data_IF_460185750715
#
_entry.id   IF_460185750715
#
_cell.length_a   1.000
_cell.length_b   1.000
_cell.length_c   1.000
_cell.angle_alpha   90.00
_cell.angle_beta   90.00
_cell.angle_gamma   90.00
#
_symmetry.space_group_name_H-M   'P 1'
#
loop_
_entity.id
_entity.type
_entity.pdbx_description
1 polymer ?
#
# COMPACT_ATOMS: atom_id res chain seq x y z
N UNK A 1 -11.49 -11.69 -20.58
CA UNK A 1 -12.09 -11.66 -19.05
C UNK A 1 -12.21 -10.78 -18.19
N UNK A 2 -11.58 -10.19 -17.26
CA UNK A 2 -11.27 -9.85 -16.47
C UNK A 2 -11.58 -10.46 -14.88
N UNK A 3 -10.74 -11.17 -14.35
CA UNK A 3 -11.47 -11.73 -12.91
C UNK A 3 -10.86 -11.38 -11.78
N UNK A 4 -11.84 -10.89 -10.93
CA UNK A 4 -11.06 -9.81 -9.47
C UNK A 4 -11.76 -11.11 -8.70
N UNK A 5 -10.90 -11.00 -7.47
CA UNK A 5 -10.88 -12.33 -5.95
C UNK A 5 -10.63 -10.85 -5.18
N UNK A 6 -12.38 -10.43 -4.30
CA UNK A 6 -12.51 -9.84 -3.05
C UNK A 6 -12.20 -10.50 -2.10
N UNK A 7 -11.54 -10.42 -1.17
CA UNK A 7 -11.17 -11.00 0.01
C UNK A 7 -11.15 -10.24 1.27
N UNK A 8 -12.00 -10.49 2.00
CA UNK A 8 -12.55 -9.75 3.67
C UNK A 8 -13.22 -10.08 4.88
N UNK A 9 -13.10 -10.64 6.06
CA UNK A 9 -13.41 -11.14 6.86
C UNK A 9 -14.91 -11.05 6.81
N UNK A 10 -15.54 -9.35 6.90
CA UNK A 10 -16.20 -8.80 6.86
C UNK A 10 -17.32 -8.94 5.68
N UNK A 11 -19.18 -10.00 6.22
CA UNK A 11 -19.45 -9.64 5.02
C UNK A 11 -20.08 -9.08 4.36
N UNK A 12 -20.63 -7.72 5.47
CA UNK A 12 -21.18 -6.55 4.92
C UNK A 12 -19.88 -5.56 3.65
N UNK A 13 -18.69 -5.74 4.58
CA UNK A 13 -17.41 -5.19 3.62
C UNK A 13 -17.00 -5.23 2.53
N UNK A 14 -17.21 -6.91 2.45
CA UNK A 14 -16.65 -7.81 1.07
C UNK A 14 -17.81 -7.45 -0.10
N UNK A 15 -18.68 -7.43 0.66
CA UNK A 15 -20.24 -7.66 -0.56
C UNK A 15 -20.65 -6.04 -0.60
N UNK A 16 -19.90 -4.66 -0.38
CA UNK A 16 -19.70 -3.45 -1.22
C UNK A 16 -18.77 -3.70 -1.52
N UNK A 17 -17.40 -3.92 -1.89
CA UNK A 17 -16.23 -4.05 -2.78
C UNK A 17 -16.76 -4.68 -3.76
N UNK A 18 -17.04 -5.73 -3.61
CA UNK A 18 -17.53 -6.97 -4.60
C UNK A 18 -18.50 -5.98 -6.04
N UNK A 19 -19.38 -4.99 -5.21
CA UNK A 19 -20.88 -4.53 -6.08
C UNK A 19 -20.00 -3.23 -6.53
N UNK A 20 -18.91 -2.94 -6.05
CA UNK A 20 -18.33 -1.47 -6.17
C UNK A 20 -17.22 -2.16 -7.49
N UNK A 21 -16.64 -3.28 -7.64
CA UNK A 21 -15.94 -3.41 -8.45
C UNK A 21 -16.59 -4.08 -9.69
N UNK A 22 -17.80 -4.46 -9.39
CA UNK A 22 -18.50 -5.52 -10.65
C UNK A 22 -19.10 -4.04 -11.45
N UNK A 23 -19.52 -2.98 -10.89
CA UNK A 23 -19.52 -1.62 -11.91
C UNK A 23 -18.34 -1.11 -12.83
N UNK A 24 -17.59 -1.86 -12.20
CA UNK A 24 -16.08 -1.29 -13.01
C UNK A 24 -16.18 -2.08 -14.69
N UNK A 25 -15.82 -1.29 -15.86
CA UNK A 25 -15.43 -1.63 -16.86
C UNK A 25 -14.19 -2.49 -16.97
N UNK A 26 -14.27 -3.89 -17.29
CA UNK A 26 -13.47 -4.63 -17.16
C UNK A 26 -13.08 -5.77 -16.02
N UNK A 27 -13.76 -5.50 -14.69
CA UNK A 27 -14.62 -6.62 -14.10
C UNK A 27 -15.25 -7.51 -14.18
N UNK A 28 -14.72 -8.07 -15.27
CA UNK A 28 -16.30 -9.01 -15.58
C UNK A 28 -16.74 -10.21 -14.67
N UNK A 29 -15.60 -10.41 -14.06
CA UNK A 29 -16.20 -11.51 -12.67
C UNK A 29 -15.45 -11.56 -11.79
N UNK A 30 -16.15 -10.95 -10.82
CA UNK A 30 -15.83 -10.68 -9.29
C UNK A 30 -16.66 -11.95 -8.37
N UNK A 31 -15.55 -12.14 -7.69
CA UNK A 31 -15.34 -13.56 -6.89
C UNK A 31 -15.39 -13.20 -5.50
N UNK A 32 -15.43 -13.99 -4.22
CA UNK A 32 -15.25 -13.43 -2.79
C UNK A 32 -14.16 -14.69 -2.33
N UNK A 33 -13.82 -14.51 -1.49
CA UNK A 33 -13.56 -14.89 -0.59
C UNK A 33 -13.43 -14.28 0.86
N UNK A 34 -13.55 -14.71 2.41
CA UNK A 34 -13.04 -14.64 3.31
C UNK A 34 -12.11 -15.14 4.30
N UNK A 35 -11.20 -15.66 3.76
CA UNK A 35 -9.69 -15.54 4.48
C UNK A 35 -8.27 -15.69 3.45
N UNK A 36 -7.42 -15.18 4.27
CA UNK A 36 -6.11 -15.14 3.16
C UNK A 36 -5.52 -16.18 3.25
N UNK A 37 -6.00 -17.71 3.54
CA UNK A 37 -5.85 -19.09 3.64
C UNK A 37 -6.91 -19.26 2.45
N UNK A 38 -7.97 -19.12 1.93
CA UNK A 38 -8.58 -19.10 0.93
C UNK A 38 -8.50 -18.60 -0.22
N UNK A 39 -7.84 -17.33 -0.70
CA UNK A 39 -7.34 -16.86 -1.23
C UNK A 39 -5.94 -17.90 -2.20
N UNK A 40 -5.27 -18.16 -0.82
CA UNK A 40 -4.04 -18.94 -1.64
C UNK A 40 -4.45 -20.48 -2.32
N UNK A 41 -5.61 -20.84 -1.75
CA UNK A 41 -6.01 -22.10 -1.86
C UNK A 41 -6.53 -22.36 -3.00
N UNK A 42 -6.98 -20.79 -3.48
CA UNK A 42 -7.88 -20.31 -5.16
C UNK A 42 -7.39 -20.03 -5.87
N UNK A 43 -6.18 -19.65 -5.88
CA UNK A 43 -5.18 -19.30 -6.84
C UNK A 43 -4.61 -20.20 -7.67
N UNK A 44 -4.48 -20.98 -7.07
CA UNK A 44 -4.19 -22.53 -8.15
C UNK A 44 -4.85 -22.95 -9.06
N UNK A 45 -6.21 -22.47 -8.57
CA UNK A 45 -7.14 -23.04 -9.50
C UNK A 45 -7.82 -21.91 -10.46
N UNK A 46 -7.68 -21.04 -10.07
CA UNK A 46 -8.64 -20.15 -10.73
C UNK A 46 -7.77 -18.90 -11.55
N UNK A 47 -6.88 -18.95 -10.84
CA UNK A 47 -5.60 -17.34 -11.01
C UNK A 47 -6.44 -16.23 -11.54
N UNK A 48 -6.87 -15.92 -10.73
CA UNK A 48 -7.61 -14.27 -10.97
C UNK A 48 -6.72 -13.59 -11.35
N UNK A 49 -6.91 -12.53 -11.90
CA UNK A 49 -6.19 -11.15 -12.87
C UNK A 49 -5.68 -10.21 -11.57
N UNK A 50 -6.43 -10.07 -10.87
CA UNK A 50 -6.57 -9.18 -9.40
C UNK A 50 -7.14 -9.72 -8.14
N UNK A 51 -6.12 -9.55 -6.91
CA UNK A 51 -6.63 -9.68 -5.95
C UNK A 51 -6.96 -8.54 -4.99
N UNK A 52 -8.37 -8.50 -4.59
CA UNK A 52 -8.46 -7.01 -3.48
C UNK A 52 -8.41 -7.63 -1.48
N UNK A 53 -7.41 -7.58 -1.46
CA UNK A 53 -7.31 -8.34 -0.24
C UNK A 53 -6.92 -7.29 1.18
N UNK A 54 -8.37 -7.56 2.17
CA UNK A 54 -8.05 -6.32 3.50
C UNK A 54 -7.02 -7.14 4.24
N UNK A 55 -6.40 -6.24 4.92
CA UNK A 55 -4.99 -6.10 5.78
C UNK A 55 -5.07 -7.19 6.85
N UNK A 56 -6.57 -6.58 7.53
CA UNK A 56 -6.68 -7.38 8.84
C UNK A 56 -7.94 -8.45 8.88
N UNK A 57 -7.83 -9.54 8.96
CA UNK A 57 -8.37 -10.34 9.01
C UNK A 57 -8.17 -11.51 10.25
N UNK A 58 -8.18 -12.75 10.07
CA UNK A 58 -7.97 -13.74 11.49
C UNK A 58 -7.35 -14.55 10.71
N UNK A 59 -6.31 -15.36 11.28
CA UNK A 59 -5.94 -16.47 10.94
C UNK A 59 -4.45 -16.07 9.89
N UNK A 60 -3.59 -16.35 9.47
CA UNK A 60 -2.64 -15.42 9.02
C UNK A 60 -2.39 -14.29 8.23
N UNK A 61 -3.58 -13.72 8.23
CA UNK A 61 -4.17 -11.96 8.04
C UNK A 61 -3.46 -11.91 5.94
N UNK A 62 -4.36 -10.76 5.66
CA UNK A 62 -4.06 -9.96 4.62
C UNK A 62 -2.47 -9.92 3.98
N UNK A 63 -1.49 -9.03 5.11
CA UNK A 63 -0.14 -8.65 4.96
C UNK A 63 0.52 -10.03 4.60
N UNK A 64 0.26 -11.34 5.44
CA UNK A 64 1.30 -12.54 4.77
C UNK A 64 0.91 -13.21 4.33
N UNK A 65 -0.80 -13.33 3.92
CA UNK A 65 -1.40 -14.08 2.95
C UNK A 65 -0.56 -13.58 1.51
N UNK A 66 -0.92 -11.71 0.83
CA UNK A 66 -0.15 -11.66 0.31
C UNK A 66 1.26 -11.85 0.20
N UNK A 67 2.24 -11.54 0.67
CA UNK A 67 3.44 -11.90 0.82
C UNK A 67 3.96 -13.69 0.00
N UNK A 68 3.05 -14.47 1.04
CA UNK A 68 2.80 -15.65 0.34
C UNK A 68 2.65 -15.92 -1.00
N UNK A 69 1.44 -14.91 -1.19
CA UNK A 69 1.25 -15.45 -2.77
C UNK A 69 2.29 -14.54 -3.70
N UNK A 70 2.85 -13.58 -3.68
CA UNK A 70 3.51 -12.87 -4.67
C UNK A 70 4.88 -13.33 -4.49
N UNK A 71 5.50 -14.10 -3.26
CA UNK A 71 6.86 -15.12 -3.50
C UNK A 71 6.76 -15.97 -4.02
N UNK A 72 5.39 -17.04 -3.96
CA UNK A 72 4.96 -17.96 -4.92
C UNK A 72 4.56 -17.94 -6.47
N UNK A 73 4.08 -16.81 -6.75
CA UNK A 73 3.72 -15.71 -7.87
C UNK A 73 4.00 -14.75 -8.32
N UNK A 74 5.41 -14.69 -8.43
CA UNK A 74 5.85 -12.92 -8.82
C UNK A 74 4.58 -11.98 -9.66
N UNK A 75 4.15 -12.72 -10.51
CA UNK A 75 3.27 -12.54 -11.63
C UNK A 75 1.89 -11.76 -10.91
N UNK A 76 1.54 -12.08 -9.60
CA UNK A 76 0.43 -11.93 -9.04
C UNK A 76 -0.34 -10.39 -8.35
N UNK A 77 -1.38 -9.92 -8.92
CA UNK A 77 -1.72 -8.63 -8.34
C UNK A 77 -2.21 -8.70 -7.39
N UNK A 78 -1.86 -7.79 -6.44
CA UNK A 78 -2.55 -7.68 -5.08
C UNK A 78 -2.40 -6.16 -4.66
N UNK A 79 -4.23 -5.90 -4.59
CA UNK A 79 -4.14 -4.70 -3.68
C UNK A 79 -5.27 -4.90 -2.43
N UNK A 80 -4.10 -4.22 -1.26
CA UNK A 80 -4.69 -4.37 -0.41
C UNK A 80 -5.89 -2.96 0.33
N UNK A 81 -6.95 -3.79 1.23
CA UNK A 81 -7.74 -3.06 1.24
C UNK A 81 -7.62 -2.69 3.06
N UNK A 82 -7.52 -1.14 3.28
CA UNK A 82 -7.35 -1.14 4.57
C UNK A 82 -8.32 -0.02 5.07
N UNK A 83 -8.27 -0.01 6.87
CA UNK A 83 -8.98 1.28 6.98
C UNK A 83 -8.38 2.44 7.02
N UNK A 84 -9.12 3.46 7.20
CA UNK A 84 -8.53 4.66 6.74
C UNK A 84 -7.51 4.68 8.01
N UNK A 85 -6.40 5.81 7.89
CA UNK A 85 -5.00 6.17 8.78
C UNK A 85 -4.13 4.98 8.97
N UNK A 86 -4.30 3.66 8.79
CA UNK A 86 -3.18 2.88 9.13
C UNK A 86 -2.01 2.79 8.48
N UNK A 87 -1.11 3.58 8.57
CA UNK A 87 -0.03 3.87 7.96
C UNK A 87 1.23 2.75 8.18
N UNK A 88 1.00 1.93 9.04
CA UNK A 88 2.05 0.72 9.75
C UNK A 88 1.36 -0.52 8.42
N UNK A 89 0.08 -0.03 8.48
CA UNK A 89 -0.39 -1.50 7.33
C UNK A 89 0.19 -0.98 5.63
N UNK A 90 0.24 0.42 5.30
CA UNK A 90 0.69 0.44 3.69
C UNK A 90 2.38 0.36 3.77
N UNK A 91 2.96 0.48 5.10
CA UNK A 91 4.54 0.26 4.97
C UNK A 91 4.64 -1.07 4.57
N UNK A 92 3.95 -2.25 5.73
CA UNK A 92 3.70 -3.81 5.53
C UNK A 92 3.22 -4.08 4.58
N UNK A 93 2.30 -3.48 3.64
CA UNK A 93 1.48 -4.19 2.30
C UNK A 93 2.74 -3.88 1.28
N UNK A 94 3.55 -3.00 1.17
CA UNK A 94 4.78 -2.30 0.01
C UNK A 94 5.82 -3.28 0.72
N UNK A 95 6.28 -3.93 1.50
CA UNK A 95 7.06 -4.72 2.34
C UNK A 95 6.68 -6.16 1.39
N UNK A 96 5.25 -6.50 1.67
CA UNK A 96 4.78 -7.72 1.03
C UNK A 96 4.50 -7.92 -0.67
N UNK A 97 4.58 -6.86 -0.86
CA UNK A 97 5.06 -6.86 -2.36
C UNK A 97 3.26 -6.69 -3.05
N UNK A 98 2.70 -5.76 -2.64
CA UNK A 98 0.55 -5.28 -3.10
C UNK A 98 1.39 -4.66 -3.70
N UNK A 99 1.20 -4.40 -5.45
CA UNK A 99 0.61 -3.27 -6.08
C UNK A 99 0.01 -1.79 -5.42
N UNK A 100 -0.88 -2.24 -4.48
CA UNK A 100 -1.67 -1.33 -4.40
C UNK A 100 -2.49 -1.16 -2.90
N UNK A 101 -3.01 0.01 -2.11
CA UNK A 101 -3.68 -0.12 -1.08
C UNK A 101 -5.31 0.60 -1.34
N UNK A 102 -6.17 0.02 -1.24
CA UNK A 102 -7.23 1.24 -0.94
C UNK A 102 -8.00 1.27 -0.03
N UNK A 103 -8.32 2.26 0.58
CA UNK A 103 -9.10 2.37 1.51
C UNK A 103 -10.60 1.83 1.85
N UNK A 104 -11.05 1.36 2.89
CA UNK A 104 -11.91 0.51 2.88
C UNK A 104 -13.48 1.74 2.69
N UNK A 105 -12.78 3.02 2.86
CA UNK A 105 -13.66 4.16 2.57
C UNK A 105 -13.65 4.61 1.63
N UNK A 106 -12.70 4.20 0.55
CA UNK A 106 -12.62 4.82 -0.73
C UNK A 106 -13.91 4.71 -1.82
N UNK A 107 -13.98 6.30 -2.43
CA UNK A 107 -14.94 6.25 -3.23
C UNK A 107 -15.39 5.11 -4.63
N UNK A 108 -16.12 5.38 -5.03
CA UNK A 108 -16.17 4.55 -6.25
C UNK A 108 -15.34 4.61 -7.28
N UNK A 109 -15.10 5.85 -7.64
CA UNK A 109 -14.37 6.75 -8.57
C UNK A 109 -12.41 6.45 -8.13
N UNK A 110 -12.30 6.01 -7.31
CA UNK A 110 -10.89 5.69 -6.56
C UNK A 110 -11.02 4.23 -6.85
N UNK A 111 -11.69 3.16 -6.08
CA UNK A 111 -11.64 1.86 -7.08
C UNK A 111 -11.75 1.77 -8.36
N UNK A 112 -12.52 2.40 -8.92
CA UNK A 112 -12.88 2.20 -10.60
C UNK A 112 -11.40 2.18 -11.28
N UNK A 113 -10.59 3.56 -10.81
CA UNK A 113 -9.00 4.12 -11.13
C UNK A 113 -8.23 2.41 -10.39
N UNK A 114 -8.14 2.16 -9.33
CA UNK A 114 -6.81 1.40 -9.00
C UNK A 114 -7.74 0.04 -9.35
N UNK A 115 -8.58 -0.42 -9.57
CA UNK A 115 -8.96 -1.87 -10.24
C UNK A 115 -8.40 -1.48 -12.14
N UNK A 116 -9.12 -0.72 -12.22
CA UNK A 116 -8.45 -0.40 -14.26
C UNK A 116 -7.01 -0.34 -14.26
N UNK A 117 -6.26 0.51 -13.70
CA UNK A 117 -5.13 0.39 -13.43
C UNK A 117 -3.87 -0.67 -12.98
N UNK A 118 -4.61 -1.42 -12.10
CA UNK A 118 -3.87 -2.81 -11.35
C UNK A 118 -4.37 -4.07 -12.95
N UNK A 119 -5.41 -3.90 -13.41
CA UNK A 119 -5.39 -4.42 -14.54
C UNK A 119 -4.96 -4.67 -15.95
N UNK A 120 -4.89 -3.44 -16.46
CA UNK A 120 -4.09 -2.61 -17.71
C UNK A 120 -2.90 -3.03 -17.57
N UNK A 121 -1.49 -3.14 -16.27
CA UNK A 121 -0.48 -3.48 -16.23
C UNK A 121 -0.20 -4.51 -16.36
N UNK A 122 0.20 -5.16 -17.86
CA UNK A 122 0.77 -6.33 -18.11
C UNK A 122 2.56 -6.20 -18.17
N UNK A 123 3.30 -4.98 -17.97
CA UNK A 123 4.36 -4.93 -18.11
C UNK A 123 4.94 -4.03 -16.94
N UNK A 124 4.46 -3.69 -15.81
CA UNK A 124 4.73 -2.48 -14.65
C UNK A 124 5.57 -3.51 -13.52
N UNK A 125 6.31 -2.87 -13.32
CA UNK A 125 7.61 -3.49 -11.89
C UNK A 125 6.75 -2.06 -10.81
N UNK A 126 6.05 -2.64 -9.70
CA UNK A 126 5.69 -1.80 -8.59
C UNK A 126 5.18 -0.41 -8.88
N UNK A 127 4.35 -0.21 -8.85
CA UNK A 127 3.16 0.55 -8.34
C UNK A 127 2.08 0.92 -9.32
N UNK A 128 0.95 0.50 -8.25
CA UNK A 128 -0.66 0.80 -8.31
C UNK A 128 -0.70 1.32 -6.96
N UNK A 129 -0.10 2.55 -6.42
CA UNK A 129 -0.85 3.52 -5.83
C UNK A 129 -2.20 3.79 -5.82
N UNK A 130 -3.48 3.41 -4.79
CA UNK A 130 -4.91 4.23 -5.04
C UNK A 130 -4.22 5.64 -4.07
N UNK A 131 -4.39 6.38 -5.51
CA UNK A 131 -4.63 8.10 -5.88
C UNK A 131 -5.78 8.72 -4.59
N UNK A 132 -5.10 9.21 -3.30
CA UNK A 132 -6.21 10.06 -2.66
C UNK A 132 -5.16 11.69 -3.31
N UNK A 133 -5.81 12.23 -4.58
CA UNK A 133 -5.13 13.60 -4.70
C UNK A 133 -5.17 14.59 -3.91
N UNK A 134 -3.95 14.71 -3.97
CA UNK A 134 -3.51 16.26 -4.16
C UNK A 134 -2.23 16.15 -4.78
N UNK A 135 -2.62 16.25 -6.43
CA UNK A 135 -1.18 17.08 -7.00
C UNK A 135 0.35 16.73 -7.12
N UNK A 136 1.05 16.39 -8.35
CA UNK A 136 1.71 15.43 -8.91
C UNK A 136 3.02 15.84 -8.50
N UNK A 137 3.80 14.48 -8.47
CA UNK A 137 5.05 14.29 -9.14
C UNK A 137 5.65 13.01 -9.18
N UNK A 138 5.24 12.95 -10.83
CA UNK A 138 6.23 12.31 -11.60
C UNK A 138 7.34 13.11 -11.73
N UNK A 139 8.71 13.11 -10.92
CA UNK A 139 9.23 13.59 -10.34
C UNK A 139 11.08 12.83 -9.98
N UNK A 140 12.04 13.62 -10.69
CA UNK A 140 13.37 12.84 -9.81
C UNK A 140 13.46 12.45 -8.59
N UNK A 141 13.86 11.94 -7.67
CA UNK A 141 13.87 11.80 -5.69
C UNK A 141 14.39 13.40 -5.77
N UNK A 142 13.93 13.99 -4.70
CA UNK A 142 14.09 15.38 -4.49
C UNK A 142 15.11 14.84 -3.71
N UNK A 143 16.95 15.70 -4.13
CA UNK A 143 18.04 15.95 -3.23
C UNK A 143 17.80 16.05 -2.08
N UNK A 144 17.79 14.99 -0.84
CA UNK A 144 17.77 15.20 0.83
C UNK A 144 19.35 15.62 1.36
N UNK A 145 19.24 16.62 2.21
CA UNK A 145 20.25 16.78 3.17
C UNK A 145 20.61 15.70 3.95
N UNK A 146 22.09 15.72 4.32
CA UNK A 146 22.18 14.56 4.84
C UNK A 146 21.88 14.96 6.48
N UNK A 147 21.03 15.61 7.13
CA UNK A 147 19.71 15.73 8.20
C UNK A 147 18.82 15.71 8.31
N UNK A 148 18.57 15.63 7.08
CA UNK A 148 16.81 15.07 5.95
C UNK A 148 17.34 13.69 6.31
N UNK A 149 18.45 13.00 5.97
CA UNK A 149 18.64 11.56 5.44
C UNK A 149 18.25 10.48 6.68
N UNK A 150 19.37 11.06 7.37
CA UNK A 150 19.49 10.69 8.74
C UNK A 150 17.75 10.86 9.69
N UNK A 151 16.58 11.63 9.58
CA UNK A 151 15.80 11.64 10.15
C UNK A 151 14.95 10.75 9.21
N UNK A 152 14.73 10.87 8.11
CA UNK A 152 14.18 9.69 7.40
C UNK A 152 14.95 8.16 7.87
N UNK A 153 15.74 7.91 8.28
CA UNK A 153 16.33 6.62 8.52
C UNK A 153 15.89 6.37 10.01
N UNK A 154 15.89 7.15 10.67
CA UNK A 154 15.50 6.98 11.87
C UNK A 154 13.96 6.43 12.28
N UNK A 155 13.15 7.54 11.32
CA UNK A 155 11.87 7.45 10.75
C UNK A 155 11.13 6.12 10.16
N UNK A 156 11.85 5.45 9.50
CA UNK A 156 12.04 3.63 8.61
C UNK A 156 12.06 3.21 9.69
N UNK A 157 12.95 3.24 10.78
CA UNK A 157 13.34 2.16 11.51
C UNK A 157 12.39 2.17 12.88
N UNK A 158 11.04 3.36 12.83
CA UNK A 158 9.74 3.20 13.44
C UNK A 158 9.89 4.44 14.90
N UNK A 159 11.65 4.82 15.05
CA UNK A 159 11.58 6.10 16.18
C UNK A 159 10.81 7.07 16.24
N UNK A 160 10.50 7.27 17.71
CA UNK A 160 10.27 8.75 17.91
C UNK A 160 11.07 9.86 17.19
N UNK A 161 10.31 11.11 17.09
CA UNK A 161 11.22 12.22 17.22
C UNK A 161 12.62 12.80 18.29
N UNK A 162 11.78 12.25 19.56
CA UNK A 162 12.79 12.35 20.79
C UNK A 162 13.95 11.37 20.95
N UNK A 163 13.71 9.86 20.26
CA UNK A 163 14.62 8.67 20.09
C UNK A 163 15.83 9.36 19.09
N UNK A 164 15.41 9.90 17.88
CA UNK A 164 15.77 10.41 16.63
C UNK A 164 16.53 11.59 17.28
N UNK A 165 16.11 12.36 17.70
CA UNK A 165 17.43 13.45 18.72
C UNK A 165 18.19 12.87 19.45
N UNK A 166 17.79 12.11 20.32
CA UNK A 166 19.13 11.16 21.46
C UNK A 166 20.08 10.95 20.67
N UNK A 167 19.41 10.11 19.14
CA UNK A 167 20.87 9.55 18.20
C UNK A 167 21.53 10.56 17.49
N UNK A 168 20.92 11.25 17.27
CA UNK A 168 21.54 12.22 16.60
C UNK A 168 22.15 13.50 17.12
N UNK A 169 22.51 13.84 18.70
CA UNK A 169 22.21 14.82 19.81
C UNK A 169 22.23 15.99 19.40
N UNK A 170 20.65 15.91 19.08
CA UNK A 170 19.48 16.52 18.75
C UNK A 170 18.40 16.93 19.56
N UNK A 171 17.62 17.89 20.06
CA UNK A 171 16.76 18.59 20.42
C UNK A 171 15.11 17.81 19.87
N UNK A 172 13.92 17.39 20.58
CA UNK A 172 13.13 17.08 19.55
C UNK A 172 12.37 17.45 19.16
N UNK A 173 12.82 18.89 19.10
CA UNK A 173 11.82 20.72 18.37
C UNK A 173 12.81 20.57 17.26
N UNK A 174 14.16 20.48 17.20
CA UNK A 174 15.21 20.74 15.95
C UNK A 174 15.01 19.16 14.96
N UNK A 175 14.34 18.01 15.50
CA UNK A 175 13.87 17.30 14.39
C UNK A 175 12.83 16.87 13.93
N UNK A 176 11.72 17.90 14.40
CA UNK A 176 10.07 18.06 14.13
C UNK A 176 10.81 19.47 12.84
N UNK A 177 11.78 20.00 13.07
CA UNK A 177 11.84 21.03 12.08
C UNK A 177 12.57 20.46 11.04
N UNK A 178 13.55 19.54 10.97
CA UNK A 178 13.49 18.80 9.81
C UNK A 178 12.60 17.79 9.55
N UNK A 179 11.77 17.38 10.07
CA UNK A 179 10.63 16.33 9.38
C UNK A 179 9.73 17.28 8.82
N UNK A 180 9.49 18.47 9.44
CA UNK A 180 8.32 19.18 8.48
C UNK A 180 8.84 19.60 6.96
N UNK A 181 10.43 20.07 6.81
CA UNK A 181 11.15 20.22 5.73
C UNK A 181 11.36 18.96 5.11
N UNK A 182 11.27 17.99 5.64
CA UNK A 182 11.67 16.54 4.85
C UNK A 182 9.91 16.50 4.10
N UNK A 183 8.82 16.37 4.79
CA UNK A 183 7.66 16.27 4.06
C UNK A 183 7.24 16.91 2.84
N UNK A 184 7.50 18.29 3.48
CA UNK A 184 7.44 18.99 2.21
C UNK A 184 8.03 19.10 0.86
N UNK A 185 9.08 18.43 0.99
CA UNK A 185 10.15 18.44 0.05
C UNK A 185 9.96 16.85 -0.76
N UNK A 186 9.15 16.41 0.03
CA UNK A 186 9.39 14.79 -0.69
C UNK A 186 7.50 14.83 -0.98
N UNK A 187 6.80 15.72 -0.74
CA UNK A 187 5.41 15.60 -0.83
C UNK A 187 4.57 14.39 -0.06
N UNK A 188 5.42 14.29 1.21
CA UNK A 188 4.87 12.99 2.11
C UNK A 188 3.84 14.20 3.40
N UNK A 189 2.71 13.93 3.23
CA UNK A 189 1.98 14.29 3.89
C UNK A 189 2.05 13.78 5.97
N UNK A 190 2.67 12.60 5.87
CA UNK A 190 3.25 12.07 7.36
C UNK A 190 4.44 11.57 6.85
N UNK A 191 5.22 10.63 8.28
CA UNK A 191 6.36 9.84 8.15
C UNK A 191 6.01 8.71 7.89
N UNK A 192 5.19 8.20 7.51
CA UNK A 192 5.05 7.03 6.90
C UNK A 192 5.06 7.00 5.75
N UNK A 193 4.41 7.83 5.03
CA UNK A 193 4.05 8.37 3.58
C UNK A 193 5.85 8.72 3.10
N UNK A 194 6.64 9.65 4.09
CA UNK A 194 7.87 9.53 4.07
C UNK A 194 8.74 8.72 3.69
N UNK A 195 9.09 7.43 4.66
CA UNK A 195 9.38 6.37 4.87
C UNK A 195 9.37 5.78 3.48
N UNK A 196 8.23 5.19 2.97
CA UNK A 196 7.77 4.62 2.13
C UNK A 196 8.36 5.74 0.96
N UNK A 197 8.28 6.34 0.74
CA UNK A 197 8.89 7.31 -0.54
C UNK A 197 10.41 6.83 -0.63
N UNK A 198 10.71 7.48 0.72
CA UNK A 198 12.34 6.69 0.73
C UNK A 198 12.95 5.66 0.23
N UNK A 199 12.36 4.46 0.86
CA UNK A 199 12.30 2.95 -0.07
C UNK A 199 11.86 3.50 -1.04
N UNK A 200 11.07 3.82 -1.62
CA UNK A 200 10.52 3.59 -3.68
C UNK A 200 11.99 4.26 -4.63
N UNK A 201 12.51 5.89 -3.39
CA UNK A 201 13.52 6.22 -4.26
C UNK A 201 15.25 6.07 -3.88
N UNK A 202 15.05 4.85 -3.44
CA UNK A 202 16.20 4.33 -2.82
C UNK A 202 17.30 5.53 -1.70
N UNK A 203 16.47 6.09 -1.26
CA UNK A 203 17.12 6.31 -0.15
C UNK A 203 17.26 5.45 0.94
N UNK A 204 16.81 4.72 1.32
CA UNK A 204 16.47 3.93 2.45
C UNK A 204 16.87 2.08 1.98
N UNK A 205 17.67 1.35 2.25
CA UNK A 205 17.74 -0.32 2.14
C UNK A 205 17.36 -1.09 2.68
#
# INVERSE_FOLDING_TARGET
MSTVLVCDDAPLARDAVRRAVALVPGGDRVDVAASGEEVLARWDREHPDLVLMDVRMPGIGGIEAARRLVSQHPDAVVVMLTVAQDGEAVAHAVAAGARGFLTKDATREEISTTVTCALESSEWGASVAPVRTTEPLAGRPPLLTEREMQVLDGMSRGQSNSEIGKELFLSEDTIKTHARRLFRKMGAADRAQAAALGYRWGYLG
#
